data_IF_125009908819
#
_entry.id   IF_125009908819
#
_cell.length_a   1.000
_cell.length_b   1.000
_cell.length_c   1.000
_cell.angle_alpha   90.00
_cell.angle_beta   90.00
_cell.angle_gamma   90.00
#
_symmetry.space_group_name_H-M   'P 1'
#
loop_
_entity.id
_entity.type
_entity.pdbx_description
1 polymer ?
#
# COMPACT_ATOMS: atom_id res chain seq x y z
N UNK A 1 29.63 2.32 8.89
CA UNK A 1 28.70 2.87 8.44
C UNK A 1 27.83 1.96 8.03
N UNK A 2 26.19 2.55 8.99
CA UNK A 2 25.23 1.66 9.08
C UNK A 2 24.12 2.40 8.67
N UNK A 3 23.83 3.22 7.31
CA UNK A 3 22.44 3.76 6.69
C UNK A 3 22.13 3.55 6.35
N UNK A 4 21.81 1.96 5.33
CA UNK A 4 20.75 1.75 4.57
C UNK A 4 19.64 1.43 5.54
N UNK A 5 19.57 1.01 6.53
CA UNK A 5 18.21 0.42 6.87
C UNK A 5 17.73 1.51 7.31
N UNK A 6 17.59 2.78 7.48
CA UNK A 6 16.87 3.88 8.12
C UNK A 6 16.16 4.62 6.58
N UNK A 7 16.61 4.69 5.70
CA UNK A 7 16.04 5.12 4.51
C UNK A 7 15.17 4.47 3.99
N UNK A 8 15.10 3.09 3.54
CA UNK A 8 14.24 2.19 3.40
C UNK A 8 13.04 1.87 4.68
N UNK A 9 12.79 2.20 5.54
CA UNK A 9 12.48 1.94 6.47
C UNK A 9 11.46 3.39 6.40
N UNK A 10 11.82 4.45 6.30
CA UNK A 10 11.28 5.91 6.64
C UNK A 10 10.52 5.84 4.75
N UNK A 11 11.44 5.23 3.35
CA UNK A 11 10.47 5.05 2.31
C UNK A 11 9.38 4.29 2.64
N UNK A 12 9.06 3.02 3.19
CA UNK A 12 8.66 2.26 3.88
C UNK A 12 6.91 2.78 4.53
N UNK A 13 7.72 3.78 5.38
CA UNK A 13 6.51 4.36 6.25
C UNK A 13 5.58 5.46 5.28
N UNK A 14 6.44 6.23 4.85
CA UNK A 14 5.90 7.33 3.87
C UNK A 14 5.37 6.82 2.94
N UNK A 15 5.30 5.55 2.28
CA UNK A 15 4.24 4.94 0.87
C UNK A 15 2.94 4.09 2.31
N UNK A 16 3.47 3.58 3.04
CA UNK A 16 2.15 2.92 3.85
C UNK A 16 1.07 4.44 4.61
N UNK A 17 1.80 6.11 4.44
CA UNK A 17 1.14 6.90 5.44
C UNK A 17 0.13 7.48 3.93
N UNK A 18 0.95 7.17 2.62
CA UNK A 18 0.12 8.05 1.27
C UNK A 18 -1.14 6.94 1.23
N UNK A 19 -0.68 5.55 0.74
CA UNK A 19 -1.35 4.37 0.68
C UNK A 19 -2.84 4.78 1.71
N UNK A 20 -2.59 4.48 2.94
CA UNK A 20 -3.66 5.22 3.93
C UNK A 20 -4.15 6.12 3.60
N UNK A 21 -3.88 7.34 3.52
CA UNK A 21 -4.71 8.18 3.26
C UNK A 21 -5.21 8.36 1.66
N UNK A 22 -4.60 7.92 0.50
CA UNK A 22 -5.13 7.38 -1.03
C UNK A 22 -6.37 6.62 -0.94
N UNK A 23 -6.27 5.33 -0.06
CA UNK A 23 -7.62 4.37 0.28
C UNK A 23 -8.90 4.87 1.07
N UNK A 24 -8.28 6.29 1.93
CA UNK A 24 -9.13 6.61 2.68
C UNK A 24 -10.23 7.81 2.07
N UNK A 25 -9.35 7.84 0.84
CA UNK A 25 -10.31 9.13 0.39
C UNK A 25 -10.71 8.31 -0.99
N UNK A 26 -10.10 7.51 -1.71
CA UNK A 26 -10.64 6.43 -3.15
C UNK A 26 -10.87 5.44 -2.67
N UNK A 27 -11.60 4.62 -1.36
CA UNK A 27 -12.13 3.66 -1.16
C UNK A 27 -11.05 2.53 -1.61
N UNK A 28 -11.45 1.28 -1.00
CA UNK A 28 -10.75 -0.06 -1.44
C UNK A 28 -10.42 0.13 -3.03
N UNK A 29 -9.17 -0.45 -3.23
CA UNK A 29 -8.75 -0.35 -4.64
C UNK A 29 -7.59 -1.66 -4.80
N UNK A 30 -7.26 -2.34 -5.79
CA UNK A 30 -6.11 -3.20 -5.95
C UNK A 30 -4.83 -2.62 -5.68
N UNK A 31 -3.86 -3.91 -5.90
CA UNK A 31 -2.46 -3.49 -5.82
C UNK A 31 -1.99 -2.60 -7.39
N UNK A 32 -2.76 -2.90 -8.40
CA UNK A 32 -2.39 -2.46 -9.59
C UNK A 32 -3.00 -1.30 -9.22
N UNK A 33 -4.11 -0.54 -9.15
CA UNK A 33 -4.52 0.77 -8.90
C UNK A 33 -3.59 1.39 -8.14
N UNK A 34 -3.56 1.27 -7.12
CA UNK A 34 -2.54 1.83 -5.74
C UNK A 34 -0.98 2.74 -6.78
N UNK A 35 -0.81 1.27 -7.64
CA UNK A 35 0.69 1.38 -8.28
C UNK A 35 0.46 2.37 -9.06
N UNK A 36 -0.58 2.70 -9.87
CA UNK A 36 -0.78 3.11 -10.37
C UNK A 36 -0.82 4.98 -10.62
N UNK A 37 -1.95 5.01 -9.63
CA UNK A 37 -2.07 6.32 -8.88
C UNK A 37 -0.59 6.81 -7.92
N UNK A 38 0.18 6.16 -7.16
CA UNK A 38 1.51 6.30 -7.13
C UNK A 38 2.28 6.93 -7.89
N UNK A 39 2.10 6.43 -9.14
CA UNK A 39 2.98 6.68 -10.82
C UNK A 39 2.61 8.13 -10.87
N UNK A 40 1.33 8.18 -10.82
CA UNK A 40 0.71 9.41 -11.39
C UNK A 40 0.97 10.63 -10.74
N UNK A 41 1.42 10.55 -9.18
CA UNK A 41 1.86 11.45 -8.37
C UNK A 41 3.43 11.49 -8.29
N UNK A 42 4.09 11.27 -9.30
CA UNK A 42 5.55 11.12 -9.56
C UNK A 42 6.03 10.60 -8.14
N UNK A 43 5.75 9.45 -7.54
CA UNK A 43 6.45 8.89 -6.10
C UNK A 43 7.01 7.13 -7.04
N UNK A 44 8.32 7.01 -6.48
CA UNK A 44 9.09 5.99 -7.06
C UNK A 44 8.36 4.54 -6.46
N UNK A 45 7.68 3.92 -7.59
CA UNK A 45 6.75 2.20 -6.95
C UNK A 45 7.98 1.45 -7.07
N UNK A 46 8.32 0.86 -5.99
CA UNK A 46 9.37 -0.43 -5.53
C UNK A 46 8.31 -1.26 -5.19
N UNK A 47 8.02 -2.23 -5.89
CA UNK A 47 6.92 -3.26 -5.72
C UNK A 47 7.08 -4.27 -4.58
N UNK A 48 8.36 -4.36 -3.93
CA UNK A 48 9.09 -5.03 -3.10
C UNK A 48 8.54 -3.86 -1.32
N UNK A 49 8.97 -2.83 -1.72
CA UNK A 49 8.20 -1.68 -0.74
C UNK A 49 6.96 -1.72 -0.07
N UNK A 50 6.25 -1.55 -1.24
CA UNK A 50 4.90 -1.18 -0.93
C UNK A 50 3.90 -2.36 -0.75
N UNK A 51 4.58 -3.64 -1.20
CA UNK A 51 4.27 -4.81 -1.02
C UNK A 51 4.13 -5.44 0.92
N UNK A 52 5.08 -4.94 0.91
CA UNK A 52 5.93 -4.61 2.71
C UNK A 52 4.41 -3.89 3.36
N UNK A 53 4.46 -2.79 2.51
CA UNK A 53 4.16 -1.62 3.42
C UNK A 53 2.39 -2.03 3.37
N UNK A 54 2.16 -2.39 2.64
CA UNK A 54 -0.08 -2.94 2.49
C UNK A 54 0.32 -4.12 3.62
N UNK A 55 1.24 -5.10 3.60
CA UNK A 55 1.37 -5.95 4.65
C UNK A 55 1.26 -6.05 5.46
N UNK A 56 2.18 -4.91 6.18
CA UNK A 56 2.53 -4.53 7.80
C UNK A 56 2.10 -2.87 7.66
N UNK A 57 0.93 -2.62 7.50
CA UNK A 57 0.30 -1.34 7.95
C UNK A 57 -0.51 -2.09 8.55
N UNK A 58 -0.75 -1.04 10.12
CA UNK A 58 -2.00 -1.70 11.01
C UNK A 58 -3.39 -1.10 10.39
N UNK A 59 -3.19 -0.36 9.22
CA UNK A 59 -4.55 0.49 9.26
C UNK A 59 -4.78 0.52 7.48
N UNK A 60 -4.26 -0.70 6.68
CA UNK A 60 -4.76 -1.24 5.78
C UNK A 60 -4.68 -2.56 5.35
N UNK A 61 -5.85 -3.58 5.10
CA UNK A 61 -6.11 -4.52 5.50
C UNK A 61 -6.72 -5.15 3.67
N UNK A 62 -6.24 -6.46 3.39
CA UNK A 62 -6.71 -7.27 2.15
C UNK A 62 -8.08 -7.67 2.72
N UNK A 63 -9.05 -6.62 1.88
CA UNK A 63 -10.26 -7.41 2.19
C UNK A 63 -10.81 -8.48 0.97
N UNK A 64 -10.43 -8.34 -0.16
CA UNK A 64 -10.55 -9.23 -1.04
C UNK A 64 -9.87 -9.67 -1.99
N UNK A 65 -10.18 -10.64 -2.70
CA UNK A 65 -8.83 -11.31 -3.94
C UNK A 65 -10.09 -11.04 -5.57
N UNK A 66 -9.82 -9.73 -6.23
CA UNK A 66 -10.34 -9.94 -7.28
C UNK A 66 -9.55 -10.63 -8.64
N UNK A 67 -10.55 -11.38 -9.57
CA UNK A 67 -9.79 -12.04 -10.89
C UNK A 67 -9.98 -10.86 -11.58
N UNK A 68 -8.84 -9.81 -11.89
CA UNK A 68 -8.31 -8.82 -13.54
C UNK A 68 -7.63 -9.66 -14.73
N UNK A 69 -8.43 -9.62 -15.82
CA UNK A 69 -7.27 -10.39 -17.10
C UNK A 69 -7.07 -11.42 -16.63
N UNK A 70 -7.78 -12.11 -15.50
CA UNK A 70 -7.25 -13.73 -15.34
C UNK A 70 -6.14 -13.42 -14.53
N UNK A 71 -6.08 -12.51 -13.85
CA UNK A 71 -4.71 -12.71 -12.54
C UNK A 71 -5.80 -12.47 -11.59
N UNK A 72 -5.32 -12.72 -10.23
CA UNK A 72 -5.67 -12.57 -8.69
C UNK A 72 -4.82 -11.28 -8.48
N UNK A 73 -5.32 -10.33 -8.24
CA UNK A 73 -5.49 -9.01 -7.88
C UNK A 73 -5.73 -8.76 -5.79
N UNK A 74 -5.31 -8.59 -5.18
CA UNK A 74 -5.49 -8.20 -3.91
C UNK A 74 -6.07 -6.76 -4.18
N UNK A 75 -7.28 -7.22 -3.09
CA UNK A 75 -7.82 -5.99 -3.15
C UNK A 75 -7.69 -5.36 -1.57
N UNK A 76 -7.42 -4.07 -1.31
CA UNK A 76 -7.10 -3.40 -0.28
C UNK A 76 -7.59 -2.04 0.04
N UNK A 77 -8.61 -2.10 1.36
CA UNK A 77 -9.33 -1.33 1.92
C UNK A 77 -7.96 -1.05 3.56
N UNK A 78 -8.00 0.82 3.78
CA UNK A 78 -8.31 1.36 5.32
C UNK A 78 -8.96 0.86 5.68
N UNK A 79 -8.76 -0.02 6.59
CA UNK A 79 -9.65 -0.17 8.07
C UNK A 79 -8.88 0.45 9.44
N UNK A 80 -9.44 1.07 10.35
CA UNK A 80 -8.83 1.21 11.84
C UNK A 80 -9.70 -0.05 12.26
N UNK A 81 -8.77 -0.87 12.84
CA UNK A 81 -8.85 -1.72 13.61
C UNK A 81 -9.15 -1.28 15.35
N UNK A 82 -10.51 -0.80 15.00
CA UNK A 82 -11.43 -0.92 16.45
C UNK A 82 -10.87 -1.82 17.36
N UNK A 83 -9.47 -1.59 17.90
CA UNK A 83 -8.91 -2.69 18.85
C UNK A 83 -10.21 -1.89 20.16
N UNK A 84 -11.34 -2.70 20.15
CA UNK A 84 -12.27 -2.69 21.57
C UNK A 84 -11.26 -3.74 22.30
#
# INVERSE_FOLDING_TARGET
>A
MRKRWTEERRLQREHADWIVGYLRIHGPQTTREIIQALKQEGRPVQAHIMSRALRKSPFVTCVEKRIVDGQQHSVWAFQIDDLE
#
